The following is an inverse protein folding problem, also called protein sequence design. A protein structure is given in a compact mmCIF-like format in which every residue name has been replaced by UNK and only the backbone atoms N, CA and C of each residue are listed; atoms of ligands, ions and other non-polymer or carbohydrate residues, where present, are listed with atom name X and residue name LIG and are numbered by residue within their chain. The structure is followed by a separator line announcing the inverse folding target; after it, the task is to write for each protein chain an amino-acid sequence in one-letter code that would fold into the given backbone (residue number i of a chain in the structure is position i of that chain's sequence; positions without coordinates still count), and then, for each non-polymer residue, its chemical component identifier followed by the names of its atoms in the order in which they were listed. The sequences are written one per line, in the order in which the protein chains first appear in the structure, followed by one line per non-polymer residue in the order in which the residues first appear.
data_IF_565743968334
#
_entry.id   IF_565743968334
#
_cell.length_a   1.000
_cell.length_b   1.000
_cell.length_c   1.000
_cell.angle_alpha   90.00
_cell.angle_beta   90.00
_cell.angle_gamma   90.00
#
_symmetry.space_group_name_H-M   'P 1'
#
loop_
_entity.id
_entity.type
_entity.pdbx_description
1 polymer ?
#
# COMPACT_ATOMS: atom_id res chain seq x y z
N UNK A 1 -19.70 28.75 17.43
CA UNK A 1 -18.38 28.67 17.88
C UNK A 1 -17.81 27.55 16.92
N UNK A 2 -16.82 27.91 16.25
CA UNK A 2 -15.96 26.84 15.06
C UNK A 2 -15.04 26.00 16.46
N UNK A 3 -15.92 25.32 16.17
CA UNK A 3 -15.32 23.37 17.04
C UNK A 3 -14.19 23.18 16.42
N UNK A 4 -12.96 23.58 16.66
CA UNK A 4 -11.76 23.02 15.80
C UNK A 4 -11.67 21.89 16.68
N UNK A 5 -10.61 21.19 16.21
CA UNK A 5 -10.57 20.11 16.45
C UNK A 5 -9.27 19.82 18.13
N UNK A 6 -8.70 21.00 17.88
CA UNK A 6 -7.78 21.76 19.07
C UNK A 6 -8.23 21.95 20.26
N UNK A 7 -9.90 22.17 20.11
CA UNK A 7 -10.92 22.50 21.51
C UNK A 7 -10.85 21.20 22.23
N UNK A 8 -10.52 19.97 21.67
CA UNK A 8 -11.24 18.31 22.39
C UNK A 8 -9.93 17.96 23.29
N UNK A 9 -10.61 17.70 24.36
CA UNK A 9 -9.51 16.79 25.42
C UNK A 9 -8.36 16.25 24.51
N UNK A 10 -7.44 16.15 25.03
CA UNK A 10 -5.97 15.46 24.68
C UNK A 10 -6.15 13.66 24.78
N UNK A 11 -6.56 12.78 25.58
CA UNK A 11 -7.11 11.85 25.76
C UNK A 11 -8.03 10.91 24.71
N UNK A 12 -8.98 12.37 24.21
CA UNK A 12 -10.13 11.99 22.72
C UNK A 12 -9.12 12.09 21.39
N UNK A 13 -8.35 12.95 21.60
CA UNK A 13 -7.39 13.21 20.70
C UNK A 13 -6.04 12.04 20.29
N UNK A 14 -5.51 11.26 21.72
CA UNK A 14 -4.76 10.44 21.46
C UNK A 14 -5.28 9.13 21.35
N UNK A 15 -6.89 8.79 22.04
CA UNK A 15 -7.84 7.70 21.65
C UNK A 15 -7.95 7.51 19.99
N UNK A 16 -8.32 8.62 19.61
CA UNK A 16 -8.22 9.08 17.16
C UNK A 16 -6.65 8.60 17.05
N UNK A 17 -5.47 9.47 17.55
CA UNK A 17 -4.41 8.99 16.86
C UNK A 17 -3.85 7.32 17.33
N UNK A 18 -4.37 6.66 18.12
CA UNK A 18 -4.23 5.48 18.26
C UNK A 18 -4.40 4.41 16.81
N UNK A 19 -5.50 5.12 16.29
CA UNK A 19 -5.28 4.41 14.89
C UNK A 19 -5.47 4.66 13.60
N UNK A 20 -4.55 5.54 13.59
CA UNK A 20 -4.29 6.51 12.61
C UNK A 20 -2.88 5.42 12.07
N UNK A 21 -2.53 5.40 11.04
CA UNK A 21 -1.24 5.21 10.73
C UNK A 21 0.20 5.82 10.55
N UNK A 22 1.32 5.05 10.56
CA UNK A 22 2.71 5.73 11.32
C UNK A 22 2.91 6.78 10.00
N UNK A 23 2.30 7.02 8.87
CA UNK A 23 2.61 8.18 7.66
C UNK A 23 1.85 9.51 7.80
N UNK A 24 0.42 8.81 8.82
CA UNK A 24 -0.57 10.02 8.86
C UNK A 24 0.32 10.78 10.14
N UNK A 25 0.44 9.80 11.08
CA UNK A 25 0.59 10.85 12.44
C UNK A 25 1.93 11.70 12.53
N UNK A 26 3.02 11.12 11.73
CA UNK A 26 4.10 11.66 10.92
C UNK A 26 3.92 13.22 10.25
N UNK A 27 2.57 13.20 9.39
CA UNK A 27 1.92 14.43 8.71
C UNK A 27 1.37 15.02 10.19
N UNK A 28 0.84 14.65 10.70
CA UNK A 28 -0.07 15.20 11.58
C UNK A 28 1.46 16.23 12.71
N UNK A 29 2.44 15.85 12.60
CA UNK A 29 3.31 16.82 13.43
C UNK A 29 3.62 17.76 12.83
N UNK A 30 3.72 17.99 11.56
CA UNK A 30 3.82 19.04 10.44
C UNK A 30 2.42 20.31 11.00
N UNK A 31 1.06 19.81 11.29
CA UNK A 31 -0.26 20.49 10.91
C UNK A 31 -0.10 21.04 12.54
N UNK A 32 0.01 21.27 13.83
CA UNK A 32 -0.13 21.57 14.70
C UNK A 32 0.79 21.35 16.23
N UNK A 33 1.26 22.22 16.45
CA UNK A 33 2.21 22.05 18.15
C UNK A 33 1.43 21.03 18.88
N UNK A 34 -0.22 21.07 19.08
CA UNK A 34 -0.27 20.06 20.15
C UNK A 34 -0.68 18.84 19.55
N UNK A 35 -1.31 18.50 18.61
CA UNK A 35 -0.45 17.36 17.58
C UNK A 35 0.59 16.79 17.31
N UNK A 36 1.43 17.72 17.37
CA UNK A 36 2.81 17.09 17.34
C UNK A 36 3.58 16.13 18.19
N UNK A 37 2.87 17.48 19.80
CA UNK A 37 3.11 16.31 21.03
C UNK A 37 2.53 15.51 21.54
N UNK A 38 1.19 15.08 21.03
CA UNK A 38 0.49 14.06 21.21
C UNK A 38 1.06 12.59 20.16
N UNK A 39 1.09 12.94 18.90
CA UNK A 39 1.99 12.39 18.02
C UNK A 39 3.09 11.23 18.40
N UNK A 40 3.87 12.13 19.35
CA UNK A 40 5.09 11.49 19.95
C UNK A 40 4.99 10.92 20.96
N UNK A 41 3.99 11.01 21.48
CA UNK A 41 3.31 10.27 22.97
C UNK A 41 4.29 8.72 23.25
N UNK A 42 4.80 8.80 24.06
CA UNK A 42 5.07 6.92 24.02
C UNK A 42 4.08 6.04 24.62
N UNK A 43 2.95 6.29 25.30
CA UNK A 43 1.58 5.65 25.36
C UNK A 43 0.87 5.48 24.06
N UNK A 44 1.20 6.35 23.14
CA UNK A 44 0.47 5.80 22.33
C UNK A 44 1.02 4.65 21.24
N UNK A 45 2.40 5.04 21.25
CA UNK A 45 3.22 4.10 20.50
C UNK A 45 3.41 2.65 21.52
N UNK A 46 3.22 2.82 22.38
CA UNK A 46 3.08 1.66 23.13
C UNK A 46 1.75 0.76 22.64
N UNK A 47 0.95 1.55 23.07
CA UNK A 47 -0.91 0.74 23.00
C UNK A 47 -0.68 0.41 21.51
N UNK A 48 -0.02 1.30 20.51
CA UNK A 48 0.04 0.99 19.06
C UNK A 48 0.46 -0.41 18.87
N UNK A 49 2.14 -0.58 19.62
CA UNK A 49 2.66 -1.78 18.99
C UNK A 49 1.95 -3.49 20.17
N UNK A 50 1.29 -2.81 21.58
CA UNK A 50 0.12 -4.10 22.17
C UNK A 50 -0.62 -4.37 21.09
N UNK A 51 -1.53 -3.67 20.23
CA UNK A 51 -2.64 -3.98 19.13
C UNK A 51 -2.08 -4.85 17.83
N UNK A 52 -0.50 -4.30 17.29
CA UNK A 52 0.11 -5.00 16.35
C UNK A 52 -0.04 -6.47 16.61
N UNK A 53 0.28 -7.46 17.30
CA UNK A 53 0.40 -8.86 17.24
C UNK A 53 -1.06 -9.53 16.50
N UNK A 54 -2.34 -8.63 17.23
CA UNK A 54 -3.30 -9.47 16.68
C UNK A 54 -4.29 -9.27 15.84
N UNK A 55 -3.75 -7.59 15.12
CA UNK A 55 -3.81 -7.04 13.87
C UNK A 55 -2.88 -8.05 12.72
N UNK A 56 -1.35 -8.14 13.00
CA UNK A 56 -0.50 -9.44 12.03
C UNK A 56 -1.52 -10.80 12.07
N UNK A 57 -1.66 -11.44 13.45
CA UNK A 57 -2.55 -12.70 13.24
C UNK A 57 -3.16 -12.99 12.51
N UNK A 58 -4.09 -11.67 12.56
CA UNK A 58 -6.02 -11.78 11.89
C UNK A 58 -5.24 -11.65 10.15
N UNK A 59 -4.43 -10.76 9.96
CA UNK A 59 -3.82 -10.56 8.84
C UNK A 59 -3.08 -11.51 7.67
N UNK A 60 -2.28 -12.15 8.14
CA UNK A 60 -1.49 -13.40 8.44
C UNK A 60 -2.25 -14.75 7.66
N UNK A 61 -3.46 -14.89 8.55
CA UNK A 61 -4.06 -15.85 8.34
C UNK A 61 -4.79 -15.61 6.92
N UNK A 62 -5.84 -14.55 6.98
CA UNK A 62 -6.26 -14.00 5.79
C UNK A 62 -5.51 -14.10 4.27
N UNK A 63 -4.00 -14.11 4.44
CA UNK A 63 -3.36 -14.25 3.31
C UNK A 63 -3.75 -15.40 2.33
N UNK A 64 -3.55 -14.69 1.05
CA UNK A 64 -3.90 -16.13 0.32
C UNK A 64 -2.64 -16.71 -0.11
N UNK A 65 -2.68 -17.85 -0.37
CA UNK A 65 -1.79 -18.81 -1.11
C UNK A 65 -0.63 -18.22 -1.94
N UNK A 66 0.46 -18.24 -2.36
CA UNK A 66 1.15 -18.02 -3.22
C UNK A 66 0.68 -18.47 -4.86
N UNK A 67 0.32 -20.06 -4.79
CA UNK A 67 -0.66 -20.25 -6.31
C UNK A 67 -1.53 -19.84 -6.47
N UNK A 68 -2.44 -19.25 -5.30
CA UNK A 68 -3.39 -18.39 -5.79
C UNK A 68 -3.19 -16.91 -6.08
N UNK A 69 -2.08 -16.31 -5.96
CA UNK A 69 -1.64 -15.04 -6.56
C UNK A 69 -0.55 -15.33 -7.27
N UNK A 70 -0.22 -16.57 -7.93
CA UNK A 70 0.53 -16.69 -9.47
C UNK A 70 -0.76 -16.82 -10.44
N UNK A 71 -1.61 -17.46 -9.42
CA UNK A 71 -3.07 -17.70 -10.62
C UNK A 71 -3.47 -16.29 -11.31
N UNK A 72 -3.70 -15.23 -10.63
CA UNK A 72 -4.11 -14.06 -10.52
C UNK A 72 -3.30 -12.99 -10.76
N UNK A 73 -2.09 -13.77 -11.44
CA UNK A 73 -1.15 -12.76 -11.99
C UNK A 73 -0.55 -11.53 -11.03
N UNK A 74 -0.69 -11.72 -10.17
CA UNK A 74 -0.52 -10.64 -8.60
C UNK A 74 1.16 -10.37 -8.56
N UNK A 75 1.71 -12.54 -8.15
CA UNK A 75 2.81 -12.62 -8.24
C UNK A 75 3.55 -12.67 -9.58
N UNK A 76 4.41 -12.04 -10.26
CA UNK A 76 5.53 -12.31 -10.92
C UNK A 76 6.65 -12.69 -10.47
N UNK A 77 7.04 -13.88 -11.16
CA UNK A 77 8.57 -14.21 -10.90
C UNK A 77 9.30 -14.21 -11.90
N UNK A 78 10.69 -14.15 -11.49
CA UNK A 78 11.97 -13.76 -12.56
C UNK A 78 11.18 -14.41 -13.99
N UNK A 79 10.89 -15.63 -14.09
CA UNK A 79 10.72 -16.50 -14.67
C UNK A 79 9.24 -15.91 -16.12
N UNK A 80 8.00 -15.86 -15.20
CA UNK A 80 7.09 -14.66 -15.86
C UNK A 80 7.81 -13.54 -16.31
N UNK A 81 8.61 -12.84 -15.86
CA UNK A 81 9.05 -11.51 -16.36
C UNK A 81 9.63 -12.06 -17.63
N UNK A 82 10.50 -12.91 -17.81
CA UNK A 82 11.01 -13.09 -19.04
C UNK A 82 10.05 -13.83 -19.91
N UNK A 83 9.47 -14.52 -19.47
CA UNK A 83 8.27 -15.17 -20.40
C UNK A 83 7.34 -14.23 -21.35
N UNK A 84 6.46 -12.62 -20.14
CA UNK A 84 6.09 -11.57 -20.47
C UNK A 84 6.94 -10.96 -21.55
N UNK A 85 8.08 -10.95 -21.52
CA UNK A 85 9.34 -9.77 -22.47
C UNK A 85 9.12 -10.78 -23.45
N UNK A 86 9.63 -11.84 -23.67
CA UNK A 86 9.81 -12.92 -24.76
C UNK A 86 8.37 -12.90 -25.58
N UNK A 87 7.49 -13.26 -24.85
CA UNK A 87 6.23 -13.14 -26.16
C UNK A 87 5.72 -11.58 -26.57
N UNK A 88 5.70 -10.48 -25.79
CA UNK A 88 6.14 -9.27 -26.53
C UNK A 88 6.84 -9.43 -27.74
N UNK A 89 7.93 -9.68 -27.13
CA UNK A 89 9.42 -9.71 -28.63
C UNK A 89 8.28 -10.61 -29.81
N UNK A 90 8.21 -11.51 -29.68
CA UNK A 90 7.50 -12.45 -30.78
C UNK A 90 5.96 -11.55 -30.74
N UNK A 91 5.36 -11.18 -30.16
CA UNK A 91 4.30 -10.71 -31.00
C UNK A 91 4.32 -9.30 -31.75
N UNK A 92 5.40 -8.82 -31.13
CA UNK A 92 5.82 -7.70 -32.19
C UNK A 92 6.75 -7.83 -33.54
N UNK A 93 7.42 -9.28 -33.24
CA UNK A 93 8.16 -9.47 -34.56
C UNK A 93 6.86 -10.00 -35.59
N UNK A 94 5.81 -10.59 -35.23
CA UNK A 94 4.64 -11.08 -35.91
C UNK A 94 4.10 -9.86 -36.80
N UNK A 95 3.64 -9.12 -35.73
CA UNK A 95 2.96 -7.75 -36.04
C UNK A 95 4.09 -7.22 -37.31
N UNK A 96 5.27 -6.94 -36.77
CA UNK A 96 5.79 -6.04 -37.73
C UNK A 96 5.86 -6.80 -39.55
N UNK A 97 5.94 -8.10 -39.28
CA UNK A 97 5.92 -8.96 -40.30
C UNK A 97 4.33 -8.69 -41.26
N UNK A 98 3.38 -8.78 -40.77
CA UNK A 98 2.05 -8.99 -41.09
C UNK A 98 1.56 -7.68 -41.66
N UNK A 99 2.31 -6.57 -40.69
CA UNK A 99 2.04 -4.95 -41.30
C UNK A 99 3.27 -4.85 -42.91
N UNK A 100 4.33 -5.49 -42.53
CA UNK A 100 5.19 -4.48 -43.80
C UNK A 100 4.76 -5.62 -45.13
N UNK A 101 4.16 -6.73 -45.32
CA UNK A 101 3.59 -7.76 -46.06
C UNK A 101 2.43 -7.32 -46.09
N UNK A 102 1.68 -6.36 -45.76
CA UNK A 102 0.47 -5.45 -45.93
C UNK A 102 0.81 -4.59 -46.99
N UNK A 103 2.20 -3.94 -46.66
CA UNK A 103 2.22 -2.73 -47.64
C UNK A 103 3.06 -2.74 -48.90
N UNK A 104 2.91 -3.57 -49.13
CA UNK A 104 3.08 -4.93 -51.19
C UNK A 104 1.98 -4.43 -51.99
N UNK A 105 1.25 -4.38 -51.21
CA UNK A 105 -0.03 -5.08 -52.03
C UNK A 105 -0.81 -4.05 -52.51
N UNK A 106 -0.70 -2.90 -52.61
CA UNK A 106 -1.22 -1.84 -53.26
C UNK A 106 -0.29 -1.04 -54.71
#
# INVERSE_FOLDING_TARGET
MPTTLTTLPPELLLTILTHLDIPDLHALTRTSHALRHLSTDPLLHTTRLQRVPAALNHSLNARPSLASLIAKQIYVTRTTVVARRLGRDFIRIRLERELGGRGVGV
#
